data_IF_321597453807
#
_entry.id   IF_321597453807
#
_cell.length_a   1.000
_cell.length_b   1.000
_cell.length_c   1.000
_cell.angle_alpha   90.00
_cell.angle_beta   90.00
_cell.angle_gamma   90.00
#
_symmetry.space_group_name_H-M   'P 1'
#
loop_
_entity.id
_entity.type
_entity.pdbx_description
1 polymer ?
#
# COMPACT_ATOMS: atom_id res chain seq x y z
N UNK A 1 -58.78 -13.14 -24.48
CA UNK A 1 -57.45 -12.49 -24.91
C UNK A 1 -57.00 -12.81 -23.65
N UNK A 2 -57.24 -13.33 -22.05
CA UNK A 2 -56.73 -13.37 -20.87
C UNK A 2 -55.63 -14.10 -20.97
N UNK A 3 -55.44 -15.08 -21.87
CA UNK A 3 -53.47 -15.58 -21.85
C UNK A 3 -52.72 -15.09 -22.13
N UNK A 4 -52.69 -13.85 -23.01
CA UNK A 4 -51.23 -12.67 -23.12
C UNK A 4 -51.09 -11.80 -22.21
N UNK A 5 -52.00 -11.53 -21.49
CA UNK A 5 -52.05 -10.86 -20.08
C UNK A 5 -51.29 -11.80 -18.67
N UNK A 6 -52.11 -13.28 -18.68
CA UNK A 6 -51.15 -13.52 -17.84
C UNK A 6 -49.41 -13.99 -18.52
N UNK A 7 -49.06 -14.24 -19.54
CA UNK A 7 -48.17 -14.66 -19.81
C UNK A 7 -46.68 -13.34 -19.62
N UNK A 8 -47.58 -12.49 -19.90
CA UNK A 8 -46.38 -11.08 -20.01
C UNK A 8 -45.89 -10.77 -18.54
N UNK A 9 -47.20 -10.71 -17.76
CA UNK A 9 -47.13 -10.93 -16.02
C UNK A 9 -45.94 -11.48 -15.52
N UNK A 10 -45.89 -13.07 -15.89
CA UNK A 10 -44.79 -14.43 -15.49
C UNK A 10 -43.38 -13.69 -16.28
N UNK A 11 -43.37 -13.12 -17.50
CA UNK A 11 -42.09 -12.70 -18.03
C UNK A 11 -41.58 -11.59 -17.10
N UNK A 12 -42.09 -10.32 -17.31
CA UNK A 12 -41.82 -9.33 -16.58
C UNK A 12 -41.62 -9.90 -15.13
N UNK A 13 -42.10 -10.60 -14.26
CA UNK A 13 -41.71 -11.12 -12.79
C UNK A 13 -40.51 -11.83 -12.87
N UNK A 14 -40.28 -12.82 -14.01
CA UNK A 14 -39.08 -13.61 -14.02
C UNK A 14 -37.77 -12.58 -14.70
N UNK A 15 -38.14 -11.91 -15.36
CA UNK A 15 -36.85 -10.33 -15.52
C UNK A 15 -36.77 -9.28 -14.06
N UNK A 16 -37.64 -9.43 -13.31
CA UNK A 16 -37.30 -8.66 -11.94
C UNK A 16 -36.84 -9.68 -11.52
N UNK A 17 -36.85 -11.17 -10.94
CA UNK A 17 -36.43 -11.77 -10.55
C UNK A 17 -34.42 -11.95 -11.23
N UNK A 18 -34.56 -12.56 -12.01
CA UNK A 18 -32.87 -11.98 -12.89
C UNK A 18 -32.21 -10.78 -12.64
N UNK A 19 -32.70 -9.82 -12.71
CA UNK A 19 -32.04 -8.24 -12.41
C UNK A 19 -31.86 -7.99 -11.21
N UNK A 20 -32.78 -8.74 -10.01
CA UNK A 20 -32.76 -8.96 -8.88
C UNK A 20 -31.85 -9.22 -8.08
N UNK A 21 -31.18 -11.19 -8.31
CA UNK A 21 -30.59 -11.65 -8.68
C UNK A 21 -29.09 -11.16 -8.86
N UNK A 22 -28.49 -10.78 -10.27
CA UNK A 22 -27.55 -9.82 -10.38
C UNK A 22 -27.29 -9.11 -9.62
N UNK A 23 -28.18 -7.90 -9.21
CA UNK A 23 -27.39 -6.84 -8.35
C UNK A 23 -27.36 -7.90 -7.04
N UNK A 24 -27.57 -8.90 -6.90
CA UNK A 24 -27.34 -9.43 -5.43
C UNK A 24 -25.77 -10.12 -5.30
N UNK A 25 -25.88 -10.69 -6.93
CA UNK A 25 -24.48 -11.47 -7.02
C UNK A 25 -23.23 -9.71 -7.45
N UNK A 26 -23.47 -8.81 -7.32
CA UNK A 26 -22.44 -7.93 -7.57
C UNK A 26 -22.76 -7.23 -6.49
N UNK A 27 -23.24 -6.72 -5.61
CA UNK A 27 -23.04 -6.07 -4.31
C UNK A 27 -22.22 -7.29 -3.54
N UNK A 28 -21.97 -8.84 -3.28
CA UNK A 28 -21.46 -9.33 -2.66
C UNK A 28 -20.30 -9.55 -3.29
N UNK A 29 -19.93 -9.33 -4.83
CA UNK A 29 -18.33 -9.13 -5.38
C UNK A 29 -18.11 -7.80 -5.14
N UNK A 30 -18.42 -6.89 -4.82
CA UNK A 30 -18.18 -5.30 -4.38
C UNK A 30 -17.87 -5.60 -2.63
N UNK A 31 -18.37 -6.30 -1.96
CA UNK A 31 -18.19 -6.67 -0.43
C UNK A 31 -16.91 -7.57 0.03
N UNK A 32 -16.70 -8.17 -0.95
CA UNK A 32 -15.33 -9.29 -1.36
C UNK A 32 -13.98 -8.49 -1.98
N UNK A 33 -14.32 -7.59 -2.15
CA UNK A 33 -13.58 -6.76 -3.42
C UNK A 33 -13.05 -5.92 -1.89
N UNK A 34 -13.43 -4.88 -1.35
CA UNK A 34 -13.71 -3.66 0.07
C UNK A 34 -13.05 -5.18 0.42
N UNK A 35 -13.53 -5.97 1.27
CA UNK A 35 -12.60 -6.53 2.31
C UNK A 35 -11.19 -6.67 2.11
N UNK A 36 -11.12 -7.49 0.52
CA UNK A 36 -9.61 -7.38 0.36
C UNK A 36 -9.09 -6.73 -0.36
N UNK A 37 -8.54 -5.19 -0.61
CA UNK A 37 -8.55 -4.00 -0.40
C UNK A 37 -7.91 -4.00 1.20
N UNK A 38 -8.51 -4.01 2.21
CA UNK A 38 -8.43 -3.83 3.43
C UNK A 38 -7.39 -4.74 4.05
N UNK A 39 -7.62 -5.85 3.83
CA UNK A 39 -7.05 -7.01 4.19
C UNK A 39 -5.12 -6.87 3.67
N UNK A 40 -5.48 -6.44 2.58
CA UNK A 40 -4.00 -6.54 1.80
C UNK A 40 -3.42 -4.64 1.98
N UNK A 41 -4.34 -3.67 2.82
CA UNK A 41 -3.99 -2.95 3.61
C UNK A 41 -3.05 -3.19 4.80
N UNK A 42 -4.08 -3.93 5.22
CA UNK A 42 -3.60 -4.25 7.18
C UNK A 42 -1.71 -4.75 6.90
N UNK A 43 -1.72 -6.06 5.91
CA UNK A 43 -0.43 -6.14 5.51
C UNK A 43 0.78 -5.41 4.60
N UNK A 44 0.48 -4.10 4.51
CA UNK A 44 1.19 -2.99 4.00
C UNK A 44 1.76 -2.27 5.80
N UNK A 45 0.80 -2.53 6.51
CA UNK A 45 0.70 -1.25 8.08
C UNK A 45 1.48 -2.50 8.70
N UNK A 46 1.38 -3.83 8.77
CA UNK A 46 2.65 -4.85 9.85
C UNK A 46 3.74 -4.32 9.41
N UNK A 47 4.28 -4.66 8.07
CA UNK A 47 5.60 -4.62 7.68
C UNK A 47 5.84 -2.97 7.74
N UNK A 48 5.40 -2.20 8.02
CA UNK A 48 5.60 -0.29 7.62
C UNK A 48 5.64 -0.54 9.57
N UNK A 49 5.00 -0.93 10.16
CA UNK A 49 5.16 -1.14 11.50
C UNK A 49 6.30 -1.77 11.92
N UNK A 50 6.91 -3.33 11.27
CA UNK A 50 8.52 -3.34 11.71
C UNK A 50 9.46 -2.75 11.26
N UNK A 51 9.25 -2.21 10.10
CA UNK A 51 10.42 -1.33 9.89
C UNK A 51 10.74 0.10 11.20
N UNK A 52 9.75 0.40 11.29
CA UNK A 52 9.74 1.67 12.58
C UNK A 52 10.01 1.26 13.74
N UNK A 53 9.80 -0.39 14.01
CA UNK A 53 10.22 -1.08 15.75
C UNK A 53 12.01 -1.60 15.15
N UNK A 54 12.54 -1.10 14.02
CA UNK A 54 14.35 -2.00 13.64
C UNK A 54 14.87 -0.64 14.09
N UNK A 55 14.04 0.06 13.51
CA UNK A 55 14.71 1.96 13.48
C UNK A 55 15.65 2.38 14.82
N UNK A 56 15.10 1.67 16.41
CA UNK A 56 15.70 2.91 17.13
C UNK A 56 16.67 1.47 17.12
N UNK A 57 16.93 0.36 16.60
CA UNK A 57 18.13 -0.37 17.02
C UNK A 57 19.14 -0.41 16.36
N UNK A 58 18.71 -0.17 14.74
CA UNK A 58 20.01 0.70 13.76
C UNK A 58 20.42 1.92 14.40
N UNK A 59 19.81 2.51 15.09
CA UNK A 59 20.38 4.17 15.54
C UNK A 59 21.17 3.55 16.32
N UNK A 60 21.28 3.02 17.51
CA UNK A 60 22.35 2.77 18.63
C UNK A 60 23.35 1.72 17.91
N UNK A 61 23.43 1.05 17.40
CA UNK A 61 24.19 0.46 16.63
C UNK A 61 24.91 1.02 15.62
N UNK A 62 24.24 2.08 15.17
CA UNK A 62 25.36 2.94 14.34
C UNK A 62 26.22 3.69 15.13
N UNK A 63 25.18 4.73 16.32
CA UNK A 63 25.50 5.33 17.32
C UNK A 63 27.16 4.80 17.70
N UNK A 64 26.86 3.85 18.44
CA UNK A 64 28.20 3.10 19.10
C UNK A 64 29.56 3.08 18.01
N UNK A 65 29.33 2.97 16.76
CA UNK A 65 30.86 2.63 16.04
C UNK A 65 30.83 4.45 15.11
N UNK A 66 29.94 4.76 14.67
CA UNK A 66 30.11 6.02 14.04
C UNK A 66 29.45 7.45 14.60
N UNK A 67 30.02 7.58 15.50
CA UNK A 67 29.77 9.19 16.51
C UNK A 67 29.26 10.37 15.65
N UNK A 68 29.92 10.43 14.45
CA UNK A 68 30.17 11.82 13.92
C UNK A 68 29.01 11.67 12.89
N UNK A 69 28.06 10.80 12.59
CA UNK A 69 26.61 10.47 11.95
C UNK A 69 25.53 11.27 12.56
N UNK A 70 25.66 11.86 13.72
CA UNK A 70 24.50 12.15 14.37
C UNK A 70 23.86 12.94 13.66
N UNK A 71 23.89 13.48 12.84
CA UNK A 71 22.97 14.56 11.78
C UNK A 71 21.88 13.62 11.04
N UNK A 72 22.51 12.57 10.37
CA UNK A 72 22.21 11.64 9.69
C UNK A 72 21.18 10.50 10.27
N UNK A 73 21.24 10.08 11.68
CA UNK A 73 20.33 9.73 12.69
C UNK A 73 19.29 10.46 12.71
N UNK A 74 19.77 11.52 13.11
CA UNK A 74 18.66 12.48 14.05
C UNK A 74 17.31 12.79 12.74
N UNK A 75 18.06 12.90 11.11
CA UNK A 75 17.42 12.98 10.17
C UNK A 75 16.06 11.51 10.06
N UNK A 76 16.59 10.24 10.63
CA UNK A 76 15.89 9.09 10.12
C UNK A 76 14.95 8.86 11.31
N UNK A 77 15.39 9.58 12.77
CA UNK A 77 14.55 9.85 13.89
C UNK A 77 13.05 10.37 13.65
N UNK A 78 13.60 11.61 13.32
CA UNK A 78 12.65 12.62 13.12
C UNK A 78 11.18 11.93 11.49
N UNK A 79 11.89 11.66 10.48
CA UNK A 79 11.67 11.07 9.71
C UNK A 79 10.20 9.72 10.27
N UNK A 80 11.03 8.78 10.87
CA UNK A 80 10.09 7.99 11.91
C UNK A 80 9.15 8.26 12.54
N UNK A 81 9.04 9.15 13.48
CA UNK A 81 8.66 10.00 14.55
C UNK A 81 7.17 10.34 13.50
N UNK A 82 7.72 11.46 12.74
CA UNK A 82 6.88 11.99 11.63
C UNK A 82 5.90 10.88 10.89
N UNK A 83 6.49 9.88 10.22
CA UNK A 83 5.47 8.23 9.96
C UNK A 83 4.75 7.86 10.55
N UNK A 84 4.99 7.54 11.94
CA UNK A 84 4.60 7.13 13.07
C UNK A 84 2.89 7.99 13.41
N UNK A 85 3.20 9.07 13.55
CA UNK A 85 1.96 10.41 13.78
C UNK A 85 1.28 10.46 12.88
N UNK A 86 1.43 9.85 11.71
CA UNK A 86 0.55 9.64 10.46
C UNK A 86 0.19 8.40 9.72
N UNK A 87 0.48 7.19 11.26
CA UNK A 87 0.17 6.17 10.91
C UNK A 87 -1.65 5.62 10.44
N UNK A 88 -1.96 6.72 10.84
CA UNK A 88 -3.59 6.29 10.28
C UNK A 88 -4.45 7.29 9.15
N UNK A 89 -3.40 7.98 8.69
CA UNK A 89 -3.71 8.69 7.15
C UNK A 89 -4.24 7.20 6.19
N UNK A 90 -4.94 8.12 5.40
CA UNK A 90 -5.27 7.54 4.23
C UNK A 90 -3.94 6.55 3.13
N UNK A 91 -3.79 5.77 2.67
CA UNK A 91 -2.86 5.04 1.96
C UNK A 91 -1.89 6.28 1.35
N UNK A 92 -2.17 7.39 0.47
CA UNK A 92 -1.61 8.07 -0.64
C UNK A 92 -0.80 8.99 0.32
N UNK A 93 -1.38 9.52 1.64
CA UNK A 93 -0.92 10.71 2.14
C UNK A 93 0.02 9.73 2.69
N UNK A 94 -0.24 8.59 3.55
CA UNK A 94 0.77 7.68 4.09
C UNK A 94 2.15 7.73 3.61
N UNK A 95 2.14 7.14 1.99
CA UNK A 95 3.26 6.99 1.67
C UNK A 95 4.27 8.31 1.39
N UNK A 96 3.74 9.18 1.07
CA UNK A 96 5.28 10.27 1.32
C UNK A 96 6.09 11.02 2.58
N UNK A 97 5.11 10.21 3.88
CA UNK A 97 5.55 9.98 5.11
C UNK A 97 7.33 8.83 5.10
N UNK A 98 6.54 7.51 4.83
CA UNK A 98 7.07 6.25 4.78
C UNK A 98 8.05 6.08 3.50
N UNK A 99 8.12 7.20 2.98
CA UNK A 99 9.31 7.82 2.15
C UNK A 99 10.39 8.14 2.12
N UNK A 100 10.35 9.40 3.06
CA UNK A 100 11.10 10.10 3.70
C UNK A 100 11.71 9.31 4.51
N UNK A 101 11.01 8.22 5.29
CA UNK A 101 12.08 6.67 6.39
C UNK A 101 12.79 5.96 5.27
N UNK A 102 11.95 5.37 4.36
CA UNK A 102 12.79 5.04 2.99
C UNK A 102 14.29 5.11 3.14
N UNK A 103 13.92 6.71 1.99
CA UNK A 103 14.92 7.81 1.74
C UNK A 103 15.79 7.86 3.23
N UNK A 104 16.02 7.99 4.40
CA UNK A 104 16.65 8.77 5.46
C UNK A 104 17.29 7.11 5.62
N UNK A 105 16.92 5.91 5.60
CA UNK A 105 17.42 4.80 5.75
C UNK A 105 18.53 4.36 5.08
N UNK A 106 18.57 4.45 3.79
CA UNK A 106 18.98 4.24 2.52
C UNK A 106 20.75 5.01 2.86
N UNK A 107 19.79 6.44 2.94
CA UNK A 107 21.21 7.41 3.77
C UNK A 107 21.93 6.56 4.64
N UNK A 108 21.12 6.22 5.57
CA UNK A 108 21.81 5.96 6.77
C UNK A 108 22.90 4.46 6.39
N UNK A 109 21.76 3.63 6.18
CA UNK A 109 22.90 2.83 5.27
C UNK A 109 24.04 2.87 4.34
N UNK A 110 23.92 3.60 3.20
CA UNK A 110 25.06 4.08 2.81
C UNK A 110 26.27 4.88 3.08
N UNK A 111 25.60 5.96 4.53
CA UNK A 111 26.96 5.70 5.28
C UNK A 111 27.94 5.10 6.13
N UNK A 112 27.08 3.97 6.28
CA UNK A 112 27.56 2.96 7.24
C UNK A 112 28.71 1.88 6.46
N UNK A 113 28.97 2.22 5.22
CA UNK A 113 29.45 1.56 4.36
C UNK A 113 31.20 2.41 4.82
N UNK A 114 31.33 3.45 5.43
CA UNK A 114 32.45 4.48 5.39
C UNK A 114 33.25 3.61 6.79
N UNK A 115 32.10 2.70 7.49
CA UNK A 115 32.95 2.28 8.82
C UNK A 115 33.22 1.06 8.41
N UNK A 116 34.47 0.44 8.34
CA UNK A 116 34.70 -1.30 8.55
C UNK A 116 34.03 -1.74 9.73
N UNK A 117 34.58 -1.13 10.76
CA UNK A 117 34.29 -1.86 12.08
C UNK A 117 32.67 -2.13 12.10
N UNK A 118 31.89 -1.42 12.19
CA UNK A 118 30.03 -1.32 11.92
C UNK A 118 30.10 -2.16 11.01
N UNK A 119 30.13 -2.35 9.24
CA UNK A 119 30.02 -3.29 9.02
C UNK A 119 30.37 -4.70 9.13
N UNK A 120 31.62 -4.91 9.68
CA UNK A 120 31.70 -6.68 10.58
C UNK A 120 30.83 -6.75 11.52
N UNK A 121 30.10 -5.53 12.23
CA UNK A 121 29.07 -6.29 13.11
C UNK A 121 27.73 -6.93 12.94
N UNK A 122 28.24 -8.11 13.24
CA UNK A 122 26.99 -9.15 13.61
C UNK A 122 25.67 -8.40 13.69
N UNK A 123 25.68 -7.58 14.60
CA UNK A 123 24.54 -6.75 15.34
C UNK A 123 23.97 -6.03 13.90
N UNK A 124 25.01 -5.17 13.20
CA UNK A 124 24.86 -4.07 12.31
C UNK A 124 24.11 -5.25 10.91
N UNK A 125 24.70 -5.91 10.62
CA UNK A 125 24.49 -6.68 9.86
C UNK A 125 23.00 -8.13 10.01
N UNK A 126 22.65 -8.25 11.06
CA UNK A 126 21.82 -8.68 10.84
C UNK A 126 20.31 -7.73 11.22
N UNK A 127 20.45 -6.73 11.49
CA UNK A 127 19.31 -5.59 11.63
C UNK A 127 19.31 -4.89 9.98
N UNK A 128 20.66 -4.67 9.64
CA UNK A 128 20.50 -4.84 7.84
C UNK A 128 19.64 -6.07 7.02
N UNK A 129 19.70 -7.47 7.37
CA UNK A 129 19.42 -8.13 6.45
C UNK A 129 17.55 -8.10 6.81
N UNK A 130 17.10 -7.75 8.22
CA UNK A 130 16.03 -7.31 8.98
C UNK A 130 15.12 -6.61 8.03
N UNK A 131 16.32 -5.45 7.63
CA UNK A 131 15.41 -4.06 7.27
C UNK A 131 15.37 -4.42 5.64
N UNK A 132 16.11 -4.41 4.88
CA UNK A 132 16.33 -5.17 3.77
C UNK A 132 15.05 -6.27 3.31
N UNK A 133 14.70 -7.60 4.30
CA UNK A 133 13.90 -8.17 4.48
C UNK A 133 12.07 -7.66 4.02
N UNK A 134 12.55 -6.66 5.03
CA UNK A 134 11.11 -5.72 5.02
C UNK A 134 10.69 -4.96 4.55
N UNK A 135 11.71 -4.19 3.57
CA UNK A 135 11.58 -4.16 2.54
C UNK A 135 11.02 -4.49 0.89
N UNK A 136 11.14 -5.95 1.09
CA UNK A 136 11.21 -6.27 0.15
C UNK A 136 9.41 -6.90 0.48
N UNK A 137 9.38 -6.95 1.33
CA UNK A 137 7.74 -7.27 1.85
C UNK A 137 6.82 -6.34 1.42
N UNK A 138 7.17 -4.99 1.90
CA UNK A 138 6.50 -3.45 1.71
C UNK A 138 6.38 -3.75 0.37
N UNK A 139 7.68 -3.87 -0.78
CA UNK A 139 7.40 -3.93 -1.96
C UNK A 139 6.17 -4.63 -2.49
N UNK A 140 6.33 -5.81 -1.98
CA UNK A 140 5.36 -7.02 -2.37
C UNK A 140 3.87 -7.02 -2.10
N UNK A 141 3.95 -6.32 -1.13
CA UNK A 141 2.57 -6.38 -0.15
C UNK A 141 2.28 -4.99 -0.83
N UNK A 142 2.29 -3.94 -1.30
CA UNK A 142 2.26 -2.67 -2.21
C UNK A 142 1.76 -3.61 -3.38
N UNK A 143 2.62 -3.83 -4.09
CA UNK A 143 2.10 -4.43 -5.53
C UNK A 143 0.99 -4.89 -5.30
N UNK A 144 0.38 -6.36 -4.54
CA UNK A 144 -0.74 -7.22 -4.03
C UNK A 144 -1.95 -6.05 -4.11
N UNK A 145 -1.60 -5.15 -2.86
CA UNK A 145 -2.93 -3.81 -3.00
C UNK A 145 -3.23 -2.98 -4.22
N UNK A 146 -2.07 -2.46 -4.57
CA UNK A 146 -3.15 -1.85 -5.65
C UNK A 146 -3.09 -2.67 -7.18
N UNK A 147 -3.07 -4.16 -6.92
CA UNK A 147 -3.56 -4.66 -7.81
C UNK A 147 -4.93 -4.64 -7.40
N UNK A 148 -5.07 -5.29 -6.31
CA UNK A 148 -6.66 -5.28 -5.29
C UNK A 148 -7.83 -4.23 -5.64
N UNK A 149 -6.86 -2.84 -5.47
CA UNK A 149 -7.51 -1.28 -5.27
C UNK A 149 -7.78 -1.02 -7.02
N UNK A 150 -7.19 -1.31 -7.93
CA UNK A 150 -7.08 -1.68 -9.72
C UNK A 150 -8.55 -2.11 -9.76
N UNK A 151 -8.61 -3.95 -8.82
CA UNK A 151 -9.63 -4.24 -9.64
C UNK A 151 -11.10 -4.02 -9.21
N UNK A 152 -10.90 -3.43 -7.76
CA UNK A 152 -12.15 -2.41 -7.25
C UNK A 152 -12.38 -1.21 -7.74
N UNK A 153 -11.49 -0.71 -8.60
CA UNK A 153 -11.70 0.65 -9.02
C UNK A 153 -12.28 0.63 -10.53
N UNK A 154 -12.00 -0.50 -11.27
CA UNK A 154 -12.41 -0.89 -12.46
C UNK A 154 -13.40 -1.38 -12.79
N UNK A 155 -14.27 -2.11 -11.33
CA UNK A 155 -15.21 -2.58 -11.10
C UNK A 155 -16.24 -1.50 -10.76
N UNK A 156 -16.02 -0.54 -9.75
CA UNK A 156 -16.92 0.43 -9.70
C UNK A 156 -17.36 1.51 -10.96
N UNK A 157 -16.21 1.94 -11.62
CA UNK A 157 -16.11 2.21 -13.33
C UNK A 157 -17.02 1.31 -14.16
N UNK A 158 -17.19 0.49 -14.12
CA UNK A 158 -17.29 -1.14 -15.33
C UNK A 158 -19.03 -1.00 -15.08
N UNK A 159 -19.63 -0.86 -16.48
CA UNK A 159 -21.35 -0.88 -16.72
C UNK A 159 -21.44 -3.05 -16.73
N UNK A 160 -22.05 -3.19 -15.94
CA UNK A 160 -23.26 -2.37 -15.31
C UNK A 160 -23.02 -2.18 -13.99
N UNK A 161 -21.81 -2.75 -13.34
CA UNK A 161 -21.85 -2.73 -12.30
C UNK A 161 -21.66 -1.03 -11.12
N UNK A 162 -21.44 -0.48 -11.78
CA UNK A 162 -21.26 0.78 -11.99
C UNK A 162 -22.45 1.49 -11.43
N UNK A 163 -23.72 0.91 -11.40
CA UNK A 163 -24.97 1.49 -11.11
C UNK A 163 -25.40 0.69 -9.64
N UNK A 164 -24.76 -0.42 -9.53
CA UNK A 164 -24.71 -1.05 -7.90
C UNK A 164 -23.85 0.29 -7.14
N UNK A 165 -22.67 0.59 -7.75
CA UNK A 165 -21.50 0.91 -6.96
C UNK A 165 -22.28 2.51 -6.60
N UNK A 166 -22.65 3.18 -7.42
CA UNK A 166 -23.41 4.55 -7.24
C UNK A 166 -24.84 4.12 -6.41
N UNK A 167 -25.25 3.33 -6.14
CA UNK A 167 -26.81 2.62 -5.89
C UNK A 167 -26.54 2.61 -3.88
N UNK A 168 -25.70 2.38 -4.22
CA UNK A 168 -24.94 1.28 -2.72
C UNK A 168 -23.65 1.95 -2.10
N UNK A 169 -23.20 2.99 -2.43
CA UNK A 169 -22.16 3.82 -2.23
C UNK A 169 -20.68 3.21 -2.22
N UNK A 170 -20.81 2.34 -3.28
CA UNK A 170 -19.51 1.43 -3.26
C UNK A 170 -18.28 2.60 -3.91
N UNK A 171 -16.86 2.96 -2.91
CA UNK A 171 -16.41 4.39 -3.59
C UNK A 171 -14.93 3.20 -4.30
N UNK A 172 -14.27 4.43 -5.20
CA UNK A 172 -12.74 4.20 -5.79
C UNK A 172 -11.78 4.46 -4.30
N UNK A 173 -10.31 3.40 -4.45
CA UNK A 173 -9.69 3.64 -3.40
C UNK A 173 -8.75 4.19 -3.48
N UNK A 174 -7.65 4.83 -2.87
CA UNK A 174 -6.49 5.70 -3.31
C UNK A 174 -5.46 4.23 -3.61
N UNK A 175 -4.32 4.33 -4.86
CA UNK A 175 -3.88 3.58 -4.58
C UNK A 175 -2.06 3.75 -3.56
N UNK A 176 -1.08 3.22 -2.99
CA UNK A 176 -0.26 3.35 -2.20
C UNK A 176 1.17 3.33 -2.84
N UNK A 177 1.50 4.40 -3.17
CA UNK A 177 2.56 4.64 -3.72
C UNK A 177 3.98 5.29 -3.00
N UNK A 178 4.83 4.19 -3.29
CA UNK A 178 6.63 5.44 -2.75
C UNK A 178 7.36 5.78 -4.19
N UNK A 179 7.83 7.01 -3.75
CA UNK A 179 8.92 7.48 -4.84
C UNK A 179 9.85 6.78 -4.78
N UNK A 180 9.65 5.60 -5.90
CA UNK A 180 10.26 4.58 -6.33
C UNK A 180 12.21 5.67 -6.73
N UNK A 181 13.18 5.14 -6.15
CA UNK A 181 14.62 6.04 -6.42
C UNK A 181 14.89 5.55 -7.53
N UNK A 182 14.14 4.57 -8.41
CA UNK A 182 14.68 4.06 -9.86
C UNK A 182 13.69 5.42 -10.58
N UNK A 183 12.68 6.02 -10.39
CA UNK A 183 12.01 6.84 -11.23
C UNK A 183 12.39 7.94 -10.73
N UNK A 184 13.91 8.43 -9.99
CA UNK A 184 14.58 9.44 -10.17
C UNK A 184 14.90 9.19 -11.28
N UNK A 185 15.68 8.73 -11.70
CA UNK A 185 16.48 8.25 -12.46
C UNK A 185 15.97 8.21 -14.18
N UNK A 186 14.60 7.89 -14.60
CA UNK A 186 14.27 8.13 -15.71
C UNK A 186 14.73 9.28 -16.84
N UNK A 187 15.57 8.98 -17.59
CA UNK A 187 16.37 9.88 -18.52
C UNK A 187 15.28 10.83 -19.09
N UNK A 188 14.87 12.19 -18.89
CA UNK A 188 14.11 12.99 -19.86
C UNK A 188 14.73 13.04 -21.49
N UNK A 189 14.18 12.25 -22.29
CA UNK A 189 14.53 11.71 -23.35
C UNK A 189 13.74 12.84 -23.78
N UNK A 190 14.12 13.86 -23.85
CA UNK A 190 14.23 15.31 -24.92
C UNK A 190 14.01 14.49 -26.09
N UNK A 191 13.03 14.04 -27.21
CA UNK A 191 12.61 13.79 -28.33
C UNK A 191 11.84 15.05 -28.89
N UNK A 192 12.61 15.79 -29.37
CA UNK A 192 11.75 16.98 -30.69
C UNK A 192 10.88 17.97 -30.16
#
# INVERSE_FOLDING_TARGET
MSGGAGVLLLVGGGLLLVLGLAVVVMYNRFVRQVALVEQSWSGIDVELTRRHELIPNLVEAVRGYAPHERAQLDVLVRAREDAAAHAGDRPAARGSYEDRVGSALGRVLARAEAYPDLRASEVFLALQDDLALTEDRIAAARRFYNGNVAALNTRVRTVPSNLVAAAFGFDERDFFELADPAHRAAPTTGLG
#
